data_IF_936535066448
#
_entry.id   IF_936535066448
#
_cell.length_a   1.000
_cell.length_b   1.000
_cell.length_c   1.000
_cell.angle_alpha   90.00
_cell.angle_beta   90.00
_cell.angle_gamma   90.00
#
_symmetry.space_group_name_H-M   'P 1'
#
loop_
_entity.id
_entity.type
_entity.pdbx_description
1 polymer ?
#
# COMPACT_ATOMS: atom_id res chain seq x y z
N UNK A 1 1.75 26.36 9.07
CA UNK A 1 1.27 25.15 9.73
C UNK A 1 1.94 23.90 8.79
N UNK A 2 2.84 23.52 9.77
CA UNK A 2 3.78 22.14 9.92
C UNK A 2 2.22 21.03 9.95
N UNK A 3 2.00 20.39 8.96
CA UNK A 3 1.18 19.13 9.21
C UNK A 3 2.12 18.01 9.93
N UNK A 4 1.34 17.55 10.53
CA UNK A 4 1.90 16.35 11.70
C UNK A 4 1.95 14.73 10.74
N UNK A 5 2.68 14.90 9.55
CA UNK A 5 2.70 13.82 8.64
C UNK A 5 4.09 13.63 9.20
N UNK A 6 5.64 14.24 9.41
CA UNK A 6 6.82 13.26 9.33
C UNK A 6 6.98 12.08 10.35
N UNK A 7 6.14 12.71 11.77
CA UNK A 7 6.74 11.47 12.65
C UNK A 7 5.90 9.84 12.23
N UNK A 8 4.99 9.47 11.54
CA UNK A 8 4.34 8.39 11.18
C UNK A 8 5.22 7.28 10.28
N UNK A 9 5.91 7.97 9.42
CA UNK A 9 7.10 7.14 8.84
C UNK A 9 8.47 6.85 9.65
N UNK A 10 8.53 7.44 11.13
CA UNK A 10 9.42 6.95 11.58
C UNK A 10 9.20 5.54 12.64
N UNK A 11 8.35 5.27 12.74
CA UNK A 11 8.11 4.33 13.35
C UNK A 11 7.84 2.69 12.65
N UNK A 12 7.76 2.93 11.70
CA UNK A 12 7.66 1.83 10.75
C UNK A 12 9.13 1.19 10.28
N UNK A 13 10.04 2.57 9.93
CA UNK A 13 11.69 1.64 9.15
C UNK A 13 12.24 2.41 10.17
N UNK A 14 12.20 2.21 11.12
CA UNK A 14 13.42 2.33 12.54
C UNK A 14 14.12 3.21 12.52
N UNK A 15 13.46 4.42 11.95
CA UNK A 15 14.69 6.00 12.11
C UNK A 15 13.24 7.14 12.68
N UNK A 16 14.06 7.32 14.12
CA UNK A 16 13.43 7.95 14.73
C UNK A 16 13.91 9.53 14.21
N UNK A 17 13.34 10.25 13.53
CA UNK A 17 13.48 11.47 12.68
C UNK A 17 12.86 12.31 13.44
N UNK A 18 13.39 12.96 14.29
CA UNK A 18 12.65 14.31 15.22
C UNK A 18 13.31 15.80 14.00
N UNK A 19 12.25 15.69 12.86
CA UNK A 19 12.51 17.29 12.61
C UNK A 19 11.77 18.09 13.48
N UNK A 20 12.16 19.27 14.13
CA UNK A 20 11.94 20.33 14.40
C UNK A 20 11.80 21.59 13.48
N UNK A 21 10.49 21.49 12.95
CA UNK A 21 10.20 23.19 12.18
C UNK A 21 10.62 24.18 12.69
N UNK A 22 11.41 25.07 12.33
CA UNK A 22 11.87 26.67 12.97
C UNK A 22 10.82 27.03 12.38
N UNK A 23 10.09 27.99 13.00
CA UNK A 23 9.26 29.23 12.24
C UNK A 23 9.67 30.13 11.59
N UNK A 24 9.44 30.84 10.64
CA UNK A 24 9.68 32.04 10.51
C UNK A 24 7.75 32.69 9.80
N UNK A 25 7.68 33.76 10.57
CA UNK A 25 6.41 34.65 10.18
C UNK A 25 6.63 35.71 8.80
N UNK A 26 5.54 35.58 8.23
CA UNK A 26 5.07 37.00 7.61
C UNK A 26 4.52 37.04 6.44
N UNK A 27 2.86 37.44 6.59
CA UNK A 27 2.19 38.69 5.72
C UNK A 27 2.15 38.26 4.26
N UNK A 28 0.73 38.84 3.87
CA UNK A 28 0.58 39.33 2.62
C UNK A 28 -0.03 38.66 1.36
N UNK A 29 -1.24 38.35 1.29
CA UNK A 29 -2.27 39.14 0.87
C UNK A 29 -2.76 39.34 -0.84
N UNK A 30 -4.41 38.82 -1.21
CA UNK A 30 -5.05 39.10 -1.95
C UNK A 30 -4.49 39.86 -3.37
N UNK A 31 -4.87 39.69 -4.68
CA UNK A 31 -5.63 40.03 -5.64
C UNK A 31 -6.54 39.22 -6.37
N UNK A 32 -8.06 38.91 -6.46
CA UNK A 32 -8.40 39.52 -7.71
C UNK A 32 -8.82 39.22 -9.07
N UNK A 33 -10.00 38.51 -9.08
CA UNK A 33 -10.94 38.95 -10.85
C UNK A 33 -9.96 38.37 -12.15
N UNK A 34 -11.22 37.64 -12.82
CA UNK A 34 -11.85 37.43 -14.07
C UNK A 34 -13.14 37.45 -14.25
N UNK A 35 -13.93 37.91 -15.13
CA UNK A 35 -15.44 37.35 -15.44
C UNK A 35 -15.20 37.04 -17.02
N UNK A 36 -16.01 36.45 -17.38
CA UNK A 36 -16.23 36.08 -19.07
C UNK A 36 -17.65 35.56 -18.92
N UNK A 37 -18.65 36.20 -19.81
CA UNK A 37 -19.66 36.04 -19.66
C UNK A 37 -20.23 35.29 -21.64
N UNK A 38 -21.35 34.11 -21.96
CA UNK A 38 -22.24 34.10 -22.36
C UNK A 38 -21.58 34.05 -23.88
N UNK A 39 -22.32 32.55 -25.30
CA UNK A 39 -23.08 32.54 -25.83
C UNK A 39 -23.35 30.52 -26.05
N UNK A 40 -24.61 30.33 -25.66
CA UNK A 40 -25.53 29.95 -26.78
C UNK A 40 -25.33 29.09 -28.26
N UNK A 41 -25.54 28.27 -28.16
CA UNK A 41 -25.54 27.28 -29.16
C UNK A 41 -25.96 25.85 -29.11
N UNK A 42 -27.16 25.26 -28.94
CA UNK A 42 -27.53 24.21 -28.46
C UNK A 42 -27.51 23.24 -30.13
N UNK A 43 -27.59 22.45 -30.69
CA UNK A 43 -27.83 21.32 -31.49
C UNK A 43 -28.84 20.26 -30.54
N UNK A 44 -29.73 19.85 -30.99
CA UNK A 44 -30.43 18.68 -31.03
C UNK A 44 -30.06 17.74 -31.51
N UNK A 45 -29.22 16.68 -30.64
CA UNK A 45 -28.83 15.70 -30.98
C UNK A 45 -29.64 13.98 -30.87
N UNK A 46 -30.44 13.83 -31.82
CA UNK A 46 -31.51 12.64 -31.37
C UNK A 46 -30.84 11.49 -30.43
N UNK A 47 -31.30 11.34 -29.95
CA UNK A 47 -30.99 10.41 -28.70
C UNK A 47 -31.01 8.52 -29.46
N UNK A 48 -30.00 8.12 -29.67
CA UNK A 48 -30.38 6.54 -30.19
C UNK A 48 -29.77 5.89 -29.05
N UNK A 49 -30.70 5.10 -28.57
CA UNK A 49 -30.28 3.90 -27.16
C UNK A 49 -29.02 3.46 -27.65
N UNK A 50 -28.01 4.10 -26.73
CA UNK A 50 -26.34 3.15 -26.70
C UNK A 50 -27.07 1.97 -25.94
N UNK A 51 -26.61 0.84 -26.80
CA UNK A 51 -26.85 -0.07 -26.09
C UNK A 51 -26.12 -0.12 -25.11
N UNK A 52 -26.24 -0.43 -23.69
CA UNK A 52 -24.75 -0.41 -22.35
C UNK A 52 -24.51 -1.70 -22.67
N UNK A 53 -23.57 -2.05 -23.58
CA UNK A 53 -22.21 -3.09 -23.76
C UNK A 53 -21.95 -3.42 -22.17
N UNK A 54 -22.79 -4.02 -21.34
CA UNK A 54 -22.37 -4.50 -20.27
C UNK A 54 -21.13 -5.19 -20.53
N UNK A 55 -19.70 -4.32 -20.22
CA UNK A 55 -18.65 -4.59 -19.98
C UNK A 55 -18.61 -5.38 -18.67
N UNK A 56 -18.38 -6.80 -18.94
CA UNK A 56 -18.45 -8.00 -18.04
C UNK A 56 -17.36 -7.25 -16.41
N UNK A 57 -18.21 -6.66 -15.49
CA UNK A 57 -17.91 -6.36 -14.61
C UNK A 57 -16.52 -7.57 -14.11
N UNK A 58 -15.36 -7.52 -13.87
CA UNK A 58 -14.03 -7.91 -13.52
C UNK A 58 -15.34 -8.48 -11.55
N UNK A 59 -15.22 -10.08 -11.81
CA UNK A 59 -15.43 -10.44 -10.38
C UNK A 59 -15.16 -9.26 -8.76
N UNK A 60 -16.24 -8.65 -8.56
CA UNK A 60 -15.98 -7.91 -7.44
C UNK A 60 -14.74 -8.46 -6.59
N UNK A 61 -13.54 -7.17 -6.41
CA UNK A 61 -12.83 -7.92 -5.60
C UNK A 61 -12.77 -8.79 -4.42
N UNK A 62 -14.04 -8.33 -3.74
CA UNK A 62 -14.59 -9.39 -2.73
C UNK A 62 -14.77 -10.97 -3.13
N UNK A 63 -15.22 -10.80 -4.32
CA UNK A 63 -15.91 -12.48 -4.57
C UNK A 63 -14.20 -13.01 -5.49
N UNK A 64 -13.07 -12.48 -5.32
CA UNK A 64 -11.68 -12.94 -5.52
C UNK A 64 -11.03 -13.86 -3.57
N UNK A 65 -11.95 -13.15 -2.77
CA UNK A 65 -11.22 -13.24 -1.66
C UNK A 65 -11.55 -14.69 -1.28
N UNK A 66 -13.07 -14.91 -2.14
CA UNK A 66 -13.90 -16.61 -2.07
C UNK A 66 -12.80 -17.28 -2.26
N UNK A 67 -11.68 -17.49 -3.09
CA UNK A 67 -10.99 -17.96 -3.44
C UNK A 67 -9.95 -19.25 -1.97
N UNK A 68 -10.04 -18.65 -0.83
CA UNK A 68 -9.59 -18.57 0.21
C UNK A 68 -10.70 -19.66 1.12
N UNK A 69 -11.71 -19.45 1.08
CA UNK A 69 -13.11 -20.71 1.12
C UNK A 69 -12.77 -21.90 0.48
N UNK A 70 -12.21 -22.02 -0.67
CA UNK A 70 -12.19 -22.82 -1.25
C UNK A 70 -11.13 -23.72 -0.79
N UNK A 71 -9.20 -23.20 -0.65
CA UNK A 71 -8.42 -23.50 0.06
C UNK A 71 -8.58 -24.06 1.32
N UNK A 72 -9.58 -23.71 2.26
CA UNK A 72 -9.65 -23.85 3.46
C UNK A 72 -10.73 -25.22 3.16
N UNK A 73 -11.05 -25.45 2.20
CA UNK A 73 -11.40 -26.55 2.62
C UNK A 73 -10.93 -27.74 1.56
N UNK A 74 -10.00 -27.65 0.96
CA UNK A 74 -8.99 -28.58 0.52
C UNK A 74 -8.01 -28.78 1.44
N UNK A 75 -7.27 -27.93 2.06
CA UNK A 75 -6.20 -27.70 3.38
C UNK A 75 -6.75 -28.16 4.91
N UNK A 76 -8.19 -28.07 4.94
CA UNK A 76 -8.80 -28.20 6.43
C UNK A 76 -7.73 -27.42 7.92
N UNK A 77 -7.54 -26.01 7.48
CA UNK A 77 -6.12 -25.75 8.79
C UNK A 77 -7.76 -24.90 9.60
N UNK A 78 -9.12 -25.35 9.56
CA UNK A 78 -9.39 -24.42 10.80
C UNK A 78 -9.60 -22.93 10.69
N UNK A 79 -10.75 -22.26 11.51
CA UNK A 79 -11.20 -20.87 11.36
C UNK A 79 -10.07 -19.98 11.67
N UNK A 80 -8.67 -20.48 12.72
CA UNK A 80 -7.74 -19.92 12.99
C UNK A 80 -6.59 -19.92 12.02
N UNK A 81 -6.69 -21.24 10.89
CA UNK A 81 -5.89 -21.57 9.83
C UNK A 81 -5.75 -20.19 9.23
N UNK A 82 -4.28 -20.08 8.14
CA UNK A 82 -4.48 -19.10 7.69
C UNK A 82 -5.07 -18.64 6.58
N UNK A 83 -5.98 -19.62 5.58
CA UNK A 83 -6.58 -19.42 4.37
C UNK A 83 -8.12 -18.32 5.00
N UNK A 84 -8.46 -19.22 6.52
CA UNK A 84 -9.57 -18.39 6.93
C UNK A 84 -9.04 -16.93 7.78
N UNK A 85 -8.35 -17.02 8.27
CA UNK A 85 -8.05 -16.37 9.51
C UNK A 85 -7.36 -14.96 9.09
N UNK A 86 -6.13 -15.25 8.01
CA UNK A 86 -5.55 -14.62 7.72
C UNK A 86 -6.11 -13.71 6.09
N UNK A 87 -5.51 -14.91 5.63
CA UNK A 87 -6.21 -14.83 3.70
C UNK A 87 -7.37 -13.97 3.56
N UNK A 88 -8.61 -15.33 4.29
CA UNK A 88 -9.29 -14.31 3.50
C UNK A 88 -10.06 -13.37 4.09
N UNK A 89 -9.45 -13.05 5.58
CA UNK A 89 -10.14 -12.12 6.40
C UNK A 89 -9.17 -10.33 6.21
N UNK A 90 -8.02 -10.70 5.28
CA UNK A 90 -7.55 -9.05 5.20
C UNK A 90 -7.90 -8.92 3.75
N UNK A 91 -7.93 -9.74 2.81
CA UNK A 91 -8.68 -9.55 1.31
C UNK A 91 -9.68 -8.71 1.32
N UNK A 92 -10.39 -9.57 1.78
CA UNK A 92 -12.05 -8.63 2.19
C UNK A 92 -12.21 -7.32 3.06
N UNK A 93 -10.99 -7.44 3.85
CA UNK A 93 -10.74 -6.06 4.61
C UNK A 93 -10.06 -4.70 3.53
N UNK A 94 -9.49 -5.56 2.60
CA UNK A 94 -8.87 -4.59 1.75
C UNK A 94 -9.77 -3.98 0.81
N UNK A 95 -10.08 -4.79 -0.02
CA UNK A 95 -11.61 -4.66 -0.97
C UNK A 95 -12.67 -3.82 -0.10
N UNK A 96 -13.02 -3.89 1.04
CA UNK A 96 -14.13 -3.19 1.96
C UNK A 96 -13.77 -1.59 2.02
N UNK A 97 -12.49 -1.24 1.95
CA UNK A 97 -11.78 -0.16 2.32
C UNK A 97 -10.68 0.51 0.70
N UNK A 98 -10.98 -0.25 0.06
CA UNK A 98 -10.99 0.14 -1.67
C UNK A 98 -10.66 1.45 -1.95
N UNK A 99 -11.68 2.98 -1.45
CA UNK A 99 -11.91 3.62 -1.55
C UNK A 99 -10.84 4.92 -0.88
N UNK A 100 -10.14 4.07 0.43
CA UNK A 100 -9.08 5.15 1.04
C UNK A 100 -8.27 4.92 0.18
N UNK A 101 -7.78 4.06 -0.48
CA UNK A 101 -6.60 4.07 -1.49
C UNK A 101 -6.55 5.49 -3.18
N UNK A 102 -5.82 5.85 -3.23
CA UNK A 102 -5.42 6.29 -4.31
C UNK A 102 -5.33 5.20 -5.18
N UNK A 103 -5.77 5.98 -6.73
CA UNK A 103 -5.59 4.76 -7.61
C UNK A 103 -4.57 3.89 -7.99
N UNK A 104 -3.16 4.25 -8.09
CA UNK A 104 -1.58 3.08 -7.74
C UNK A 104 -2.06 2.92 -6.79
N UNK A 105 -2.81 2.75 -5.45
CA UNK A 105 -2.92 2.08 -4.50
C UNK A 105 -3.95 0.51 -4.56
N UNK A 106 -5.48 1.16 -5.40
CA UNK A 106 -5.98 0.21 -5.66
C UNK A 106 -5.29 -0.92 -6.43
N UNK A 107 -4.90 -0.49 -7.53
CA UNK A 107 -3.75 -1.17 -8.45
C UNK A 107 -3.18 -2.41 -7.84
N UNK A 108 -2.23 -1.57 -6.79
CA UNK A 108 -1.70 -2.49 -5.65
C UNK A 108 -2.83 -2.93 -5.02
N UNK A 109 -3.52 -3.01 -4.69
CA UNK A 109 -4.62 -4.14 -3.71
C UNK A 109 -4.51 -5.25 -4.88
N UNK A 110 -5.58 -4.62 -5.99
CA UNK A 110 -5.91 -6.17 -6.84
C UNK A 110 -4.27 -6.63 -7.23
N UNK A 111 -3.55 -5.96 -7.86
CA UNK A 111 -2.45 -6.92 -8.11
C UNK A 111 -2.05 -7.83 -6.92
N UNK A 112 -1.78 -7.43 -5.79
CA UNK A 112 -1.51 -8.00 -4.66
C UNK A 112 -1.92 -9.17 -4.41
N UNK A 113 -3.32 -8.80 -4.45
CA UNK A 113 -4.43 -9.85 -3.78
C UNK A 113 -4.42 -11.30 -5.07
N UNK A 114 -4.22 -10.87 -6.19
CA UNK A 114 -4.00 -11.60 -7.03
C UNK A 114 -2.94 -12.80 -7.02
N UNK A 115 -1.90 -12.12 -6.80
CA UNK A 115 -0.25 -12.32 -6.72
C UNK A 115 -0.18 -14.03 -5.12
N UNK A 116 -0.38 -13.11 -4.41
CA UNK A 116 -0.72 -14.05 -3.16
C UNK A 116 -1.38 -15.32 -3.43
N UNK A 117 -2.93 -15.14 -4.23
CA UNK A 117 -3.96 -16.23 -4.25
C UNK A 117 -3.81 -17.09 -5.20
N UNK A 118 -2.70 -16.56 -6.22
CA UNK A 118 -2.01 -17.59 -7.51
C UNK A 118 -0.97 -18.46 -6.47
N UNK A 119 0.22 -17.43 -5.76
CA UNK A 119 1.19 -18.68 -5.42
C UNK A 119 0.32 -19.55 -4.12
N UNK A 120 -0.45 -19.11 -3.42
CA UNK A 120 -1.08 -20.00 -2.71
C UNK A 120 -1.64 -21.66 -2.88
N UNK A 121 -2.23 -20.94 -3.74
CA UNK A 121 -3.31 -22.08 -4.78
C UNK A 121 -2.01 -23.00 -5.22
N UNK A 122 -1.30 -22.52 -6.21
CA UNK A 122 0.03 -23.49 -6.94
C UNK A 122 1.00 -24.42 -5.60
N UNK A 123 0.92 -23.63 -4.70
CA UNK A 123 1.77 -24.24 -3.42
C UNK A 123 0.69 -25.27 -2.47
N UNK A 124 -0.57 -25.03 -2.81
CA UNK A 124 -1.99 -26.22 -2.27
C UNK A 124 -1.85 -27.44 -2.96
N UNK A 125 -1.56 -26.97 -4.35
CA UNK A 125 -1.74 -28.00 -5.56
C UNK A 125 -0.99 -29.33 -5.45
N UNK A 126 0.58 -28.57 -5.39
CA UNK A 126 1.95 -29.47 -5.28
C UNK A 126 2.65 -29.49 -4.40
N UNK A 127 2.62 -29.19 -3.12
CA UNK A 127 3.64 -28.96 -2.27
C UNK A 127 3.03 -29.08 -0.60
N UNK A 128 1.38 -28.94 -0.31
CA UNK A 128 1.24 -28.99 1.01
C UNK A 128 1.36 -30.11 1.43
N UNK A 129 1.63 -29.95 3.07
CA UNK A 129 2.14 -30.88 3.71
C UNK A 129 1.50 -30.69 5.35
N UNK A 130 1.53 -29.91 5.45
CA UNK A 130 1.64 -29.34 7.36
C UNK A 130 0.40 -27.48 7.06
N UNK A 131 -0.48 -27.44 7.78
CA UNK A 131 -0.67 -26.13 8.10
C UNK A 131 -0.19 -25.00 8.41
N UNK A 132 1.14 -25.33 9.43
CA UNK A 132 2.46 -24.60 9.34
C UNK A 132 2.82 -24.20 8.52
N UNK A 133 3.42 -25.16 7.95
CA UNK A 133 4.22 -25.12 6.19
C UNK A 133 3.42 -24.30 5.01
N UNK A 134 2.19 -24.30 5.27
CA UNK A 134 1.23 -23.25 4.35
C UNK A 134 1.43 -22.07 4.88
N UNK A 135 1.00 -21.84 6.26
CA UNK A 135 1.26 -20.70 6.73
C UNK A 135 2.55 -19.74 6.60
N UNK A 136 3.65 -20.62 6.96
CA UNK A 136 5.39 -19.57 6.83
C UNK A 136 5.41 -19.51 5.00
N UNK A 137 5.35 -20.28 4.27
CA UNK A 137 5.09 -20.25 2.67
C UNK A 137 4.05 -19.10 2.48
N UNK A 138 2.96 -19.01 2.79
CA UNK A 138 2.00 -17.85 2.84
C UNK A 138 2.64 -16.11 2.50
N UNK A 139 3.38 -16.19 4.40
CA UNK A 139 3.83 -15.35 4.75
C UNK A 139 5.67 -14.75 3.89
N UNK A 140 5.95 -15.95 3.45
CA UNK A 140 7.64 -15.65 2.75
C UNK A 140 6.83 -15.67 1.69
N UNK A 141 5.75 -15.42 0.86
CA UNK A 141 5.48 -15.18 -0.80
C UNK A 141 5.00 -13.30 0.02
N UNK A 142 4.92 -12.62 0.38
CA UNK A 142 4.07 -11.62 0.35
C UNK A 142 5.10 -10.41 0.25
N UNK A 143 6.49 -10.38 0.83
CA UNK A 143 7.64 -9.36 -0.02
C UNK A 143 7.47 -9.54 -1.54
N UNK A 144 7.61 -10.35 -2.07
CA UNK A 144 7.79 -10.80 -3.35
C UNK A 144 6.40 -10.31 -4.08
N UNK A 145 5.72 -10.47 -3.43
CA UNK A 145 4.45 -9.76 -4.37
C UNK A 145 4.11 -8.75 -4.34
N UNK A 146 4.36 -8.17 -2.95
CA UNK A 146 4.31 -6.26 -2.89
C UNK A 146 5.08 -5.35 -3.31
N UNK A 147 6.54 -5.93 -3.65
CA UNK A 147 7.50 -5.44 -4.66
C UNK A 147 7.10 -5.71 -5.88
N UNK A 148 6.84 -6.72 -6.52
CA UNK A 148 5.96 -7.14 -8.06
C UNK A 148 4.92 -5.74 -8.30
N UNK A 149 3.93 -5.96 -6.88
CA UNK A 149 2.99 -4.75 -7.53
C UNK A 149 3.23 -3.40 -7.15
N UNK A 150 4.62 -2.76 -6.60
CA UNK A 150 4.86 -1.80 -6.68
C UNK A 150 4.72 -0.84 -5.68
N UNK A 151 4.33 -1.61 -4.29
CA UNK A 151 4.46 -1.31 -3.04
C UNK A 151 5.22 -0.12 -2.86
N UNK A 152 6.85 -0.79 -3.07
CA UNK A 152 7.36 0.40 -3.26
C UNK A 152 7.27 2.00 -3.42
N UNK A 153 6.61 2.08 -4.51
CA UNK A 153 6.20 3.49 -4.98
C UNK A 153 5.03 3.84 -4.55
N UNK A 154 4.13 2.88 -3.70
CA UNK A 154 2.83 3.01 -3.56
C UNK A 154 3.02 3.38 -2.18
N UNK A 155 3.59 2.88 -1.00
CA UNK A 155 3.48 4.23 0.08
C UNK A 155 4.30 4.81 0.64
N UNK A 156 4.61 6.07 -0.55
CA UNK A 156 5.29 6.64 -0.33
C UNK A 156 4.66 7.79 -0.37
N UNK A 157 3.31 7.68 -0.55
CA UNK A 157 1.88 8.48 -0.52
C UNK A 157 1.21 8.38 0.69
N UNK A 158 1.30 9.43 1.30
CA UNK A 158 0.22 9.37 2.94
C UNK A 158 -1.17 8.95 3.38
N UNK A 159 -1.46 8.71 1.92
CA UNK A 159 -2.90 8.31 1.85
C UNK A 159 -2.93 6.74 1.81
N UNK A 160 -2.41 6.37 0.93
CA UNK A 160 -1.93 4.63 0.65
C UNK A 160 -1.25 4.41 2.26
N UNK A 161 -0.19 4.84 2.50
CA UNK A 161 0.06 4.30 3.96
C UNK A 161 -0.78 4.00 4.86
N UNK A 162 -1.40 5.06 5.10
CA UNK A 162 -2.57 5.47 5.89
C UNK A 162 -3.74 4.73 6.07
N UNK A 163 -4.36 4.13 4.81
CA UNK A 163 -5.28 3.19 4.11
C UNK A 163 -4.45 2.13 4.62
N UNK A 164 -3.34 1.49 4.01
CA UNK A 164 -2.70 0.06 4.78
C UNK A 164 -2.71 -0.59 5.78
N UNK A 165 -1.95 0.43 6.74
CA UNK A 165 -2.35 0.56 8.36
C UNK A 165 -3.59 0.49 9.03
N UNK A 166 -4.43 0.98 8.36
CA UNK A 166 -5.96 1.16 8.78
C UNK A 166 -6.72 -0.07 8.92
N UNK A 167 -6.36 -0.80 7.53
CA UNK A 167 -6.65 -2.18 7.43
C UNK A 167 -6.00 -4.07 8.24
N UNK A 168 -5.02 -3.39 8.26
CA UNK A 168 -4.06 -4.79 8.84
C UNK A 168 -4.12 -4.75 10.75
N UNK A 169 -4.53 -5.43 11.11
CA UNK A 169 -3.89 -5.07 12.95
C UNK A 169 -2.62 -5.38 13.24
N UNK A 170 -1.96 -4.51 13.78
CA UNK A 170 -0.50 -3.90 14.09
C UNK A 170 0.04 -5.94 14.87
N UNK A 171 -0.99 -6.54 15.93
CA UNK A 171 -0.61 -7.86 16.06
C UNK A 171 -0.36 -8.84 14.80
N UNK A 172 -1.05 -8.67 14.06
CA UNK A 172 -0.82 -9.68 12.69
C UNK A 172 -0.23 -9.01 11.42
N UNK A 173 0.65 -8.13 11.70
CA UNK A 173 1.92 -7.83 10.79
C UNK A 173 3.14 -8.82 11.66
N UNK A 174 3.27 -10.28 10.55
CA UNK A 174 4.42 -10.58 10.01
C UNK A 174 6.19 -9.64 10.95
N UNK A 175 6.66 -9.88 11.21
CA UNK A 175 8.37 -8.75 11.59
C UNK A 175 8.96 -9.63 10.29
N UNK A 176 8.78 -10.48 10.04
CA UNK A 176 9.50 -11.19 8.73
C UNK A 176 9.13 -10.09 7.63
N UNK A 177 8.03 -10.57 7.18
CA UNK A 177 7.09 -9.60 6.12
C UNK A 177 7.41 -8.01 6.34
N UNK A 178 8.03 -7.58 6.84
CA UNK A 178 8.09 -6.30 6.92
C UNK A 178 9.49 -5.89 6.67
N UNK A 179 9.90 -6.93 7.57
CA UNK A 179 11.74 -6.71 7.79
C UNK A 179 11.98 -7.11 5.70
N UNK A 180 11.48 -7.81 5.44
CA UNK A 180 11.88 -8.31 3.91
C UNK A 180 11.28 -7.22 3.04
N UNK A 181 10.05 -7.04 2.90
CA UNK A 181 9.46 -5.74 2.28
C UNK A 181 10.75 -4.64 2.31
N UNK A 182 10.81 -4.02 3.54
CA UNK A 182 11.62 -3.11 3.77
C UNK A 182 13.09 -3.36 3.33
N UNK A 183 13.63 -4.18 3.63
CA UNK A 183 14.88 -4.42 2.54
C UNK A 183 14.86 -4.77 1.34
N UNK A 184 13.98 -5.13 0.41
CA UNK A 184 13.58 -4.84 -0.64
C UNK A 184 13.48 -3.86 -1.35
N UNK A 185 12.59 -2.54 -0.39
CA UNK A 185 12.21 -1.08 -1.04
C UNK A 185 13.17 -0.47 -0.77
N UNK A 186 14.33 -0.46 -0.01
CA UNK A 186 15.45 0.04 0.72
C UNK A 186 15.90 1.48 -0.10
N UNK A 187 16.16 0.74 -1.43
CA UNK A 187 16.97 2.10 -3.07
C UNK A 187 15.50 2.76 -3.27
N UNK A 188 14.26 2.41 -3.16
CA UNK A 188 13.00 3.38 -3.28
C UNK A 188 13.04 4.69 -2.07
N UNK A 189 12.74 4.29 -0.93
CA UNK A 189 13.17 4.72 -0.11
C UNK A 189 14.36 5.53 0.50
N UNK A 190 15.43 5.20 0.03
CA UNK A 190 16.69 6.26 -0.06
C UNK A 190 16.67 7.11 -1.25
N UNK A 191 16.00 6.99 -2.18
CA UNK A 191 15.86 8.31 -3.13
C UNK A 191 15.13 9.26 -2.79
N UNK A 192 13.56 8.84 -2.04
CA UNK A 192 12.76 9.41 -1.27
C UNK A 192 13.44 9.96 -0.22
N UNK A 193 14.21 9.75 -0.11
CA UNK A 193 14.74 10.63 1.04
C UNK A 193 15.53 11.77 1.11
N UNK A 194 17.14 11.28 -0.41
CA UNK A 194 17.73 11.88 -1.11
C UNK A 194 16.92 13.35 -1.36
N UNK A 195 15.82 13.02 -2.41
CA UNK A 195 14.85 14.18 -2.64
C UNK A 195 14.04 15.04 -1.95
N UNK A 196 13.73 14.83 -0.90
CA UNK A 196 13.67 15.58 0.61
C UNK A 196 14.79 16.13 1.31
N UNK A 197 15.30 15.77 1.00
CA UNK A 197 16.79 16.33 1.76
C UNK A 197 17.27 17.86 0.56
N UNK A 198 17.42 17.09 -0.39
CA UNK A 198 17.52 18.43 -1.53
C UNK A 198 16.03 19.52 -1.92
N UNK A 199 14.68 19.23 -1.11
CA UNK A 199 14.37 19.86 -1.01
C UNK A 199 13.93 20.81 0.06
N UNK A 200 15.11 20.60 1.52
CA UNK A 200 15.33 21.08 2.48
C UNK A 200 16.37 21.39 2.41
N UNK A 201 17.59 21.41 2.06
CA UNK A 201 18.30 21.54 1.86
C UNK A 201 19.30 21.29 3.08
N UNK A 202 19.64 19.69 2.91
CA UNK A 202 20.12 18.83 3.85
C UNK A 202 21.32 18.90 3.32
N UNK A 203 22.51 18.73 4.33
CA UNK A 203 23.69 18.53 3.67
C UNK A 203 24.20 17.05 3.96
N UNK A 204 24.87 16.65 2.76
CA UNK A 204 25.66 15.30 2.83
C UNK A 204 25.77 14.73 3.94
N UNK A 205 26.76 15.46 4.58
CA UNK A 205 27.44 14.90 6.09
C UNK A 205 26.18 14.70 6.96
N UNK A 206 24.81 14.97 6.85
CA UNK A 206 23.71 15.25 7.62
C UNK A 206 22.87 14.09 7.02
N UNK A 207 22.99 13.45 6.06
CA UNK A 207 22.01 12.14 4.88
C UNK A 207 24.06 11.12 5.41
N UNK A 208 24.90 11.30 5.24
CA UNK A 208 26.16 10.02 6.07
C UNK A 208 25.46 9.64 7.52
N UNK A 209 25.40 10.84 8.36
CA UNK A 209 24.67 10.19 10.17
C UNK A 209 23.79 9.75 10.24
N UNK A 210 22.68 9.86 8.97
CA UNK A 210 21.43 9.65 9.52
C UNK A 210 20.88 8.05 8.64
N UNK A 211 22.29 7.95 7.95
CA UNK A 211 22.21 6.32 7.06
C UNK A 211 23.08 5.36 8.05
N UNK A 212 24.03 6.15 9.08
CA UNK A 212 24.96 5.14 9.64
C UNK A 212 24.37 5.19 11.05
N UNK A 213 23.60 5.86 11.57
CA UNK A 213 22.48 5.45 12.79
C UNK A 213 21.31 4.29 12.21
N UNK A 214 20.83 4.63 10.95
CA UNK A 214 20.33 3.33 10.21
C UNK A 214 20.72 2.02 10.08
N UNK A 215 21.92 2.27 9.85
CA UNK A 215 22.61 0.52 9.37
C UNK A 215 23.15 -0.20 11.13
N UNK A 216 23.46 1.11 11.69
CA UNK A 216 23.43 0.37 13.25
C UNK A 216 22.31 -0.56 14.02
N UNK A 217 21.38 0.17 13.39
CA UNK A 217 20.37 -1.11 14.19
C UNK A 217 19.81 -2.44 13.13
N UNK A 218 20.74 -2.36 12.50
CA UNK A 218 20.77 -4.05 11.69
C UNK A 218 21.19 -5.28 12.10
N UNK A 219 21.88 -4.89 13.34
CA UNK A 219 22.94 -5.96 13.74
C UNK A 219 23.14 -6.53 15.57
N UNK A 220 22.17 -5.72 15.75
CA UNK A 220 21.43 -6.37 17.49
C UNK A 220 20.58 -7.14 17.57
#
# INVERSE_FOLDING_TARGET
MCHLTSTFFAILFGALILVTCAQEDSSGSLVKNASGNLTTGTPMITLMPFETSHMPSSPSGIQRCEKYQEFENEVHCGESGYPIGYGYRYCRRFYENLDKFTESGKKFVECAAKCLIDRLGKYIDQNFTTCSNLHDYAYDTHPDCYVQCGFCSVITKSANIKAFFSVIELKDLAVRTVLQTGAKCAGVFWDAIKKAAKDVAVTREDLIDIADRVMVFGHA
#
